data_IF_401398074576
#
_entry.id   IF_401398074576
#
_cell.length_a   1.000
_cell.length_b   1.000
_cell.length_c   1.000
_cell.angle_alpha   90.00
_cell.angle_beta   90.00
_cell.angle_gamma   90.00
#
_symmetry.space_group_name_H-M   'P 1'
#
loop_
_entity.id
_entity.type
_entity.pdbx_description
1 polymer ?
#
# COMPACT_ATOMS: atom_id res chain seq x y z
N UNK A 1 52.51 9.55 -34.75
CA UNK A 1 52.02 10.31 -33.45
C UNK A 1 50.80 10.37 -33.40
N UNK A 2 49.23 9.96 -34.64
CA UNK A 2 48.57 10.67 -35.29
C UNK A 2 47.49 9.63 -34.40
N UNK A 3 47.75 8.30 -33.80
CA UNK A 3 46.56 7.09 -33.60
C UNK A 3 45.97 7.49 -32.00
N UNK A 4 47.18 8.11 -31.43
CA UNK A 4 47.06 8.35 -29.92
C UNK A 4 45.93 9.02 -29.67
N UNK A 5 46.38 10.43 -30.42
CA UNK A 5 45.37 11.57 -29.96
C UNK A 5 43.61 11.57 -30.31
N UNK A 6 43.22 10.78 -31.37
CA UNK A 6 42.42 10.12 -31.86
C UNK A 6 41.36 8.92 -30.75
N UNK A 7 42.34 8.56 -30.22
CA UNK A 7 41.94 7.72 -28.89
C UNK A 7 41.41 8.19 -28.05
N UNK A 8 42.25 9.43 -27.08
CA UNK A 8 42.28 9.89 -26.11
C UNK A 8 40.75 10.84 -26.54
N UNK A 9 40.79 11.50 -27.58
CA UNK A 9 39.70 12.12 -27.97
C UNK A 9 38.10 11.31 -27.75
N UNK A 10 38.10 10.36 -28.69
CA UNK A 10 36.81 9.39 -28.40
C UNK A 10 36.78 9.09 -27.12
N UNK A 11 37.56 8.63 -26.13
CA UNK A 11 37.61 8.38 -24.51
C UNK A 11 36.69 9.70 -24.18
N UNK A 12 37.48 10.76 -24.15
CA UNK A 12 36.34 11.88 -23.09
C UNK A 12 34.91 12.28 -23.92
N UNK A 13 34.99 11.75 -25.23
CA UNK A 13 33.75 12.26 -25.92
C UNK A 13 32.61 11.06 -25.18
N UNK A 14 33.12 9.72 -24.94
CA UNK A 14 32.32 8.41 -24.51
C UNK A 14 32.50 8.89 -22.91
N UNK A 15 33.76 9.75 -21.87
CA UNK A 15 32.93 9.66 -20.97
C UNK A 15 31.72 11.11 -20.88
N UNK A 16 31.83 11.85 -21.19
CA UNK A 16 30.73 13.29 -21.78
C UNK A 16 29.30 12.28 -21.83
N UNK A 17 29.05 11.62 -22.54
CA UNK A 17 27.88 10.77 -23.12
C UNK A 17 27.64 10.22 -21.48
N UNK A 18 28.37 9.20 -21.00
CA UNK A 18 27.54 8.55 -19.89
C UNK A 18 27.42 9.51 -18.80
N UNK A 19 28.11 10.83 -18.49
CA UNK A 19 28.18 11.74 -17.47
C UNK A 19 26.95 12.08 -17.44
N UNK A 20 26.07 12.30 -18.73
CA UNK A 20 25.24 13.04 -19.35
C UNK A 20 23.82 11.91 -18.98
N UNK A 21 24.07 10.42 -19.76
CA UNK A 21 23.24 9.58 -19.14
C UNK A 21 23.15 9.38 -17.52
N UNK A 22 23.79 9.43 -16.57
CA UNK A 22 23.85 9.52 -15.34
C UNK A 22 23.36 10.62 -14.92
N UNK A 23 23.50 11.58 -15.07
CA UNK A 23 22.66 13.06 -14.87
C UNK A 23 21.19 12.43 -15.18
N UNK A 24 21.09 12.09 -16.36
CA UNK A 24 19.39 12.15 -16.43
C UNK A 24 19.00 11.02 -15.86
N UNK A 25 19.33 9.96 -15.15
CA UNK A 25 18.75 8.77 -14.88
C UNK A 25 18.67 9.21 -13.39
N UNK A 26 19.57 10.29 -12.60
CA UNK A 26 19.60 10.41 -10.97
C UNK A 26 18.95 11.33 -11.01
N UNK A 27 18.19 12.39 -12.46
CA UNK A 27 17.27 13.14 -12.26
C UNK A 27 15.45 12.69 -12.33
N UNK A 28 15.38 11.79 -13.43
CA UNK A 28 14.35 10.64 -13.48
C UNK A 28 14.26 10.36 -11.98
N UNK A 29 15.47 9.35 -11.66
CA UNK A 29 14.94 9.05 -10.10
C UNK A 29 14.62 9.82 -9.24
N UNK A 30 15.24 10.95 -9.19
CA UNK A 30 14.94 12.39 -8.25
C UNK A 30 13.66 12.76 -8.42
N UNK A 31 12.80 12.60 -9.53
CA UNK A 31 11.48 13.36 -10.01
C UNK A 31 10.27 12.21 -9.37
N UNK A 32 10.86 10.70 -9.77
CA UNK A 32 9.37 9.62 -9.05
C UNK A 32 9.66 9.24 -7.96
N UNK A 33 10.67 10.07 -7.19
CA UNK A 33 10.97 9.33 -5.33
C UNK A 33 9.99 10.82 -5.18
N UNK A 34 10.37 12.30 -5.67
CA UNK A 34 9.58 13.37 -5.16
C UNK A 34 7.75 12.63 -5.28
N UNK A 35 7.31 12.50 -6.48
CA UNK A 35 6.01 12.43 -6.89
C UNK A 35 5.38 11.23 -5.82
N UNK A 36 6.43 10.01 -5.60
CA UNK A 36 6.04 8.90 -4.64
C UNK A 36 5.78 9.39 -3.49
N UNK A 37 6.37 10.01 -2.68
CA UNK A 37 6.95 10.83 -1.48
C UNK A 37 5.33 11.47 -1.40
N UNK A 38 5.04 12.33 -2.24
CA UNK A 38 3.84 13.56 -2.47
C UNK A 38 2.78 12.37 -2.22
N UNK A 39 2.26 11.68 -2.84
CA UNK A 39 1.35 10.67 -2.64
C UNK A 39 1.16 9.60 -1.91
N UNK A 40 2.31 9.33 -1.23
CA UNK A 40 2.32 8.43 0.42
C UNK A 40 1.98 9.63 1.39
N UNK A 41 2.55 10.89 1.67
CA UNK A 41 2.41 11.88 2.89
C UNK A 41 0.56 12.39 2.29
N UNK A 42 -0.24 12.03 1.31
CA UNK A 42 -1.70 12.57 1.66
C UNK A 42 -2.20 11.37 1.57
N UNK A 43 -3.27 11.52 2.84
CA UNK A 43 -4.31 10.83 3.72
C UNK A 43 -5.77 11.39 2.73
N UNK A 44 -6.69 10.57 2.67
CA UNK A 44 -7.75 10.36 2.43
C UNK A 44 -8.45 10.69 3.71
N UNK A 45 -10.31 10.79 3.27
CA UNK A 45 -10.72 11.65 4.73
C UNK A 45 -10.92 10.46 5.81
N UNK A 46 -11.15 9.05 5.06
CA UNK A 46 -11.18 8.06 5.94
C UNK A 46 -9.79 7.65 6.58
N UNK A 47 -8.90 8.74 6.76
CA UNK A 47 -7.28 8.96 7.41
C UNK A 47 -6.02 7.63 7.19
N UNK A 48 -6.58 7.12 6.03
CA UNK A 48 -5.69 6.19 5.17
C UNK A 48 -5.46 6.68 3.99
N UNK A 49 -3.63 6.57 3.53
CA UNK A 49 -3.18 7.05 2.05
C UNK A 49 -3.87 6.18 1.35
N UNK A 50 -3.96 6.39 0.14
CA UNK A 50 -4.46 6.24 -1.12
C UNK A 50 -4.42 4.64 -1.30
N UNK A 51 -2.60 4.34 -1.36
CA UNK A 51 -2.67 3.03 -0.85
C UNK A 51 -2.38 1.81 0.06
N UNK A 52 -3.32 2.19 1.50
CA UNK A 52 -3.82 1.82 2.31
C UNK A 52 -5.11 1.52 1.84
N UNK A 53 -5.98 2.21 1.74
CA UNK A 53 -6.82 2.27 1.08
C UNK A 53 -7.24 0.99 0.13
N UNK A 54 -6.72 1.07 -0.93
CA UNK A 54 -6.45 -0.37 -1.55
C UNK A 54 -6.51 -1.59 -1.16
N UNK A 55 -4.87 -1.41 -0.26
CA UNK A 55 -5.15 -2.58 0.91
C UNK A 55 -6.04 -3.21 0.97
N UNK A 56 -7.15 -2.24 2.43
CA UNK A 56 -8.18 -1.80 3.23
C UNK A 56 -9.31 -2.65 2.58
N UNK A 57 -9.62 -1.95 1.30
CA UNK A 57 -10.46 -2.37 0.12
C UNK A 57 -10.66 -4.10 -0.22
N UNK A 58 -9.12 -4.57 -0.88
CA UNK A 58 -8.76 -5.70 -0.94
C UNK A 58 -9.17 -6.71 -0.04
N UNK A 59 -8.37 -6.84 0.99
CA UNK A 59 -8.21 -7.74 1.99
C UNK A 59 -9.26 -7.43 2.90
N UNK A 60 -10.46 -6.56 3.23
CA UNK A 60 -12.07 -6.90 3.38
C UNK A 60 -13.19 -7.19 2.61
N UNK A 61 -12.47 -7.36 1.15
CA UNK A 61 -13.49 -7.54 -0.11
C UNK A 61 -14.70 -6.48 -0.04
N UNK A 62 -14.15 -5.42 0.20
CA UNK A 62 -14.72 -4.04 0.12
C UNK A 62 -15.20 -3.40 -1.03
N UNK A 63 -16.32 -2.78 -1.61
CA UNK A 63 -16.15 -2.18 -2.61
C UNK A 63 -16.33 -0.86 -2.45
N UNK A 64 -16.29 0.08 -3.60
CA UNK A 64 -15.99 2.09 -2.81
C UNK A 64 -16.70 2.07 -4.29
N UNK A 65 -16.80 3.95 -4.04
CA UNK A 65 -17.26 4.38 -5.29
C UNK A 65 -16.27 6.10 -4.94
N UNK A 66 -16.03 6.02 -5.71
CA UNK A 66 -15.82 5.54 -7.21
C UNK A 66 -14.56 4.51 -7.10
N UNK A 67 -14.73 3.68 -7.61
CA UNK A 67 -13.63 2.22 -7.63
C UNK A 67 -12.72 2.07 -7.93
N UNK A 68 -11.90 2.13 -6.71
CA UNK A 68 -10.53 1.73 -6.57
C UNK A 68 -9.89 0.31 -6.84
N UNK A 69 -8.86 0.31 -7.41
CA UNK A 69 -8.58 -1.25 -7.75
C UNK A 69 -7.35 -1.39 -7.95
N UNK A 70 -6.68 -2.48 -7.49
CA UNK A 70 -4.98 -2.79 -7.63
C UNK A 70 -4.82 -2.79 -9.32
N UNK A 71 -4.35 -2.14 -9.77
CA UNK A 71 -4.07 -1.98 -11.27
C UNK A 71 -4.40 -0.85 -12.03
N UNK A 72 -5.58 0.06 -11.52
CA UNK A 72 -5.80 1.29 -11.93
C UNK A 72 -5.11 2.65 -11.17
N UNK A 73 -4.19 2.81 -11.75
CA UNK A 73 -3.72 4.26 -11.16
C UNK A 73 -4.85 5.69 -11.37
N UNK A 74 -5.83 5.35 -12.26
CA UNK A 74 -6.90 5.73 -12.12
C UNK A 74 -8.06 5.98 -11.84
N UNK A 75 -8.19 6.77 -10.96
CA UNK A 75 -9.69 7.12 -10.32
C UNK A 75 -10.38 7.06 -11.65
N UNK A 76 -11.29 6.17 -12.20
CA UNK A 76 -12.39 5.68 -13.97
C UNK A 76 -12.68 7.67 -13.91
N UNK A 77 -13.18 8.10 -12.61
CA UNK A 77 -14.12 10.10 -13.05
C UNK A 77 -13.22 10.90 -13.16
N UNK A 78 -12.82 11.34 -13.97
CA UNK A 78 -12.00 12.72 -14.45
C UNK A 78 -12.03 13.28 -14.03
N UNK A 79 -14.01 13.82 -13.44
CA UNK A 79 -14.20 15.06 -12.45
C UNK A 79 -14.32 14.44 -11.12
N UNK A 80 -13.96 13.37 -10.81
CA UNK A 80 -14.13 12.80 -9.45
C UNK A 80 -12.12 13.18 -8.57
N UNK A 81 -12.87 14.49 -7.87
CA UNK A 81 -11.46 14.42 -6.90
C UNK A 81 -11.68 13.64 -5.35
N UNK A 82 -10.69 12.42 -5.89
CA UNK A 82 -10.84 11.45 -4.66
C UNK A 82 -9.87 11.75 -3.06
N UNK A 83 -8.90 12.79 -3.49
CA UNK A 83 -8.37 13.72 -2.53
C UNK A 83 -9.61 14.59 -1.58
N UNK A 84 -10.11 15.70 -2.40
CA UNK A 84 -11.25 15.98 -1.74
C UNK A 84 -12.61 15.47 -1.64
N UNK A 85 -12.97 14.68 -2.16
CA UNK A 85 -13.86 14.55 -1.95
C UNK A 85 -14.22 13.04 -1.12
N UNK A 86 -13.46 12.14 -0.93
CA UNK A 86 -13.48 11.42 -0.28
C UNK A 86 -13.29 9.51 -1.47
N UNK A 87 -13.66 9.02 -0.05
CA UNK A 87 -14.41 7.39 -0.98
C UNK A 87 -15.12 6.86 0.25
N UNK A 88 -16.38 6.84 -0.79
CA UNK A 88 -17.58 6.22 -0.11
C UNK A 88 -17.05 4.21 -0.18
N UNK A 89 -17.19 3.65 1.16
CA UNK A 89 -16.76 1.92 0.82
C UNK A 89 -18.09 1.45 1.72
N UNK A 90 -18.37 0.56 1.01
CA UNK A 90 -19.26 -0.35 1.61
C UNK A 90 -19.08 -2.15 1.35
N UNK A 91 -19.85 -2.64 2.48
CA UNK A 91 -19.57 -3.73 2.70
C UNK A 91 -19.96 -4.88 1.18
N UNK A 92 -19.60 -5.80 0.92
CA UNK A 92 -20.40 -6.56 -0.24
C UNK A 92 -20.18 -8.03 0.04
N UNK A 93 -21.27 -9.00 -0.39
CA UNK A 93 -21.46 -10.13 0.29
C UNK A 93 -20.13 -11.14 0.95
N UNK A 94 -19.08 -10.95 0.20
CA UNK A 94 -18.02 -11.18 0.17
C UNK A 94 -17.69 -10.52 1.57
N UNK A 95 -18.06 -9.67 2.04
CA UNK A 95 -17.12 -8.82 2.81
C UNK A 95 -17.90 -9.93 4.31
N UNK A 96 -19.24 -9.75 4.31
CA UNK A 96 -19.95 -10.39 5.28
C UNK A 96 -19.65 -12.00 5.12
N UNK A 97 -19.44 -12.80 4.54
CA UNK A 97 -18.80 -14.34 4.18
C UNK A 97 -17.45 -14.55 4.70
N UNK A 98 -16.45 -13.53 4.60
CA UNK A 98 -15.41 -13.16 4.59
C UNK A 98 -14.91 -13.01 6.72
N UNK A 99 -15.36 -12.03 6.43
CA UNK A 99 -15.20 -11.97 8.29
C UNK A 99 -15.71 -12.94 9.24
N UNK A 100 -16.77 -14.06 9.23
CA UNK A 100 -16.63 -15.11 10.10
C UNK A 100 -16.00 -16.24 9.90
N UNK A 101 -15.14 -16.48 8.85
CA UNK A 101 -14.38 -16.88 8.35
C UNK A 101 -12.83 -16.83 9.10
N UNK A 102 -12.52 -15.45 8.87
CA UNK A 102 -11.56 -14.82 9.80
C UNK A 102 -11.67 -14.34 10.86
N UNK A 103 -12.44 -14.41 11.57
CA UNK A 103 -12.87 -14.62 12.96
C UNK A 103 -12.44 -15.52 13.30
N UNK A 104 -12.99 -16.83 12.90
CA UNK A 104 -13.00 -18.49 13.51
C UNK A 104 -11.60 -18.52 13.02
N UNK A 105 -10.69 -18.68 11.66
CA UNK A 105 -9.06 -18.76 11.71
C UNK A 105 -8.31 -18.06 12.97
N UNK A 106 -8.73 -16.85 13.45
CA UNK A 106 -7.82 -16.16 14.68
C UNK A 106 -8.50 -16.57 15.75
N UNK A 107 -9.58 -16.62 16.28
CA UNK A 107 -9.99 -16.93 17.75
C UNK A 107 -10.10 -18.48 17.65
N UNK A 108 -10.42 -19.00 16.60
CA UNK A 108 -10.87 -20.86 17.26
C UNK A 108 -10.06 -21.48 16.74
N UNK A 109 -9.58 -21.78 15.59
CA UNK A 109 -8.27 -22.08 14.54
C UNK A 109 -6.91 -22.05 15.98
N UNK A 110 -6.48 -23.59 16.72
CA UNK A 110 -5.51 -23.12 16.90
C UNK A 110 -4.08 -23.79 16.33
N UNK A 111 -4.47 -24.73 14.94
CA UNK A 111 -3.61 -25.42 14.12
C UNK A 111 -3.44 -24.80 12.97
N UNK A 112 -3.30 -23.24 12.56
CA UNK A 112 -2.96 -22.92 11.12
C UNK A 112 -2.06 -21.50 11.61
N UNK A 113 -0.70 -21.56 11.52
CA UNK A 113 0.48 -20.95 11.51
C UNK A 113 0.17 -19.56 13.11
N UNK A 114 0.38 -20.42 13.98
CA UNK A 114 0.73 -20.22 15.50
C UNK A 114 1.39 -19.07 15.44
N UNK A 115 2.61 -18.62 15.28
CA UNK A 115 3.01 -17.19 15.21
C UNK A 115 2.09 -16.31 14.55
N UNK A 116 1.62 -16.16 13.15
CA UNK A 116 0.86 -15.36 12.94
C UNK A 116 -0.35 -15.37 13.28
N UNK A 117 -1.21 -16.35 14.10
CA UNK A 117 -2.33 -16.66 14.42
C UNK A 117 -2.21 -15.47 16.12
N UNK A 118 -0.94 -15.44 17.26
CA UNK A 118 -0.91 -15.08 17.32
C UNK A 118 -0.59 -13.50 17.89
N UNK A 119 -0.11 -13.04 17.25
CA UNK A 119 0.34 -11.74 16.93
C UNK A 119 -0.98 -11.17 16.56
N UNK A 120 -2.16 -11.87 15.76
CA UNK A 120 -3.30 -11.15 15.43
C UNK A 120 -4.11 -11.12 15.99
N UNK A 121 -4.15 -11.93 17.30
CA UNK A 121 -4.94 -12.34 18.22
C UNK A 121 -4.52 -11.16 19.53
N UNK A 122 -3.41 -10.94 19.39
CA UNK A 122 -3.19 -10.25 20.40
C UNK A 122 -3.18 -8.83 19.95
N UNK A 123 -2.99 -8.24 18.81
CA UNK A 123 -3.68 -7.20 18.29
C UNK A 123 -4.91 -7.31 17.91
N UNK A 124 -5.99 -7.92 17.57
CA UNK A 124 -7.55 -7.95 17.78
C UNK A 124 -7.87 -7.59 19.41
N UNK A 125 -7.26 -8.46 20.08
CA UNK A 125 -7.41 -7.87 21.45
C UNK A 125 -7.11 -7.16 22.47
N UNK A 126 -6.25 -6.16 21.70
CA UNK A 126 -6.04 -4.74 22.06
C UNK A 126 -7.42 -4.14 21.67
N UNK A 127 -8.55 -4.20 21.02
CA UNK A 127 -9.64 -4.02 20.09
C UNK A 127 -10.79 -4.35 20.92
N UNK A 128 -10.92 -5.42 22.10
CA UNK A 128 -11.61 -6.47 22.83
C UNK A 128 -12.24 -7.35 21.89
N UNK A 129 -11.55 -8.22 20.89
CA UNK A 129 -12.09 -9.15 20.06
C UNK A 129 -11.30 -10.67 20.51
N UNK A 130 -12.55 -11.22 20.78
CA UNK A 130 -11.71 -12.75 21.26
C UNK A 130 -13.31 -13.94 20.07
N UNK A 131 -13.14 -14.84 21.34
CA UNK A 131 -14.06 -16.08 20.86
C UNK A 131 -15.18 -15.67 21.26
N UNK A 132 -15.84 -14.81 22.07
CA UNK A 132 -17.05 -14.52 22.57
C UNK A 132 -17.37 -12.81 22.17
N UNK A 133 -16.23 -12.60 21.46
CA UNK A 133 -16.73 -11.18 21.25
C UNK A 133 -16.10 -10.76 19.77
N UNK A 134 -16.98 -11.00 18.60
CA UNK A 134 -15.96 -11.45 17.39
C UNK A 134 -16.04 -9.73 16.39
N UNK A 135 -15.20 -9.85 15.43
CA UNK A 135 -15.05 -8.32 15.14
C UNK A 135 -16.05 -8.48 13.81
N UNK A 136 -16.65 -7.36 13.50
CA UNK A 136 -18.24 -7.09 12.48
C UNK A 136 -17.77 -6.36 11.47
N UNK A 137 -18.60 -6.52 10.85
CA UNK A 137 -18.37 -5.49 9.23
C UNK A 137 -18.18 -4.13 10.11
N UNK A 138 -19.57 -3.91 10.61
CA UNK A 138 -19.51 -2.31 11.06
C UNK A 138 -18.42 -2.00 11.98
N UNK A 139 -17.51 -2.74 12.79
CA UNK A 139 -16.63 -1.75 12.66
C UNK A 139 -15.09 -1.63 12.38
N UNK A 140 -15.51 -2.85 10.93
CA UNK A 140 -14.23 -2.71 10.24
C UNK A 140 -14.47 -1.46 9.18
N UNK A 141 -15.71 -0.87 9.31
CA UNK A 141 -15.82 0.20 8.49
C UNK A 141 -15.89 1.45 9.34
N UNK A 142 -15.87 1.67 10.26
CA UNK A 142 -16.22 2.51 11.38
C UNK A 142 -14.50 2.79 11.91
N UNK A 143 -13.65 1.82 11.96
CA UNK A 143 -12.72 1.60 12.19
C UNK A 143 -11.34 1.35 10.84
N UNK A 144 -11.13 2.25 10.11
CA UNK A 144 -10.30 1.68 9.06
C UNK A 144 -8.64 1.76 9.04
N UNK A 145 -8.40 2.56 9.89
CA UNK A 145 -7.06 2.94 10.73
C UNK A 145 -6.51 1.78 11.19
N UNK A 146 -7.32 1.30 11.89
CA UNK A 146 -7.16 0.29 13.11
C UNK A 146 -7.07 -1.12 12.36
N UNK A 147 -8.32 -1.13 11.36
CA UNK A 147 -8.60 -2.62 10.50
C UNK A 147 -7.29 -2.71 9.10
N UNK A 148 -6.61 -1.79 9.65
CA UNK A 148 -5.63 -1.87 8.10
C UNK A 148 -3.79 -1.76 8.98
N UNK A 149 -4.19 -1.92 9.87
CA UNK A 149 -2.89 -1.50 10.35
C UNK A 149 -1.93 -2.62 10.54
N UNK A 150 -1.70 -3.54 10.09
CA UNK A 150 -1.20 -4.52 9.81
C UNK A 150 -0.24 -4.61 8.52
N UNK A 151 -0.67 -4.02 7.40
CA UNK A 151 -0.29 -4.02 5.98
C UNK A 151 1.19 -2.65 6.29
N UNK A 152 0.50 -1.54 7.17
CA UNK A 152 1.78 -0.38 7.46
C UNK A 152 2.82 -1.10 8.08
N UNK A 153 2.61 -1.96 9.07
CA UNK A 153 4.26 -2.40 9.87
C UNK A 153 5.10 -3.03 9.01
N UNK A 154 4.29 -4.22 7.88
CA UNK A 154 5.23 -4.77 7.03
C UNK A 154 5.67 -4.86 6.43
N UNK A 155 5.43 -3.44 5.57
CA UNK A 155 5.64 -2.67 4.48
C UNK A 155 7.11 -1.95 5.01
N UNK A 156 7.32 -1.16 6.29
CA UNK A 156 8.35 -0.32 7.16
C UNK A 156 9.32 -1.88 7.24
N UNK A 157 8.92 -2.95 7.83
CA UNK A 157 9.91 -3.68 8.17
C UNK A 157 10.41 -4.12 6.38
N UNK A 158 9.80 -4.29 5.39
CA UNK A 158 10.76 -4.77 3.99
C UNK A 158 11.38 -3.46 3.98
N UNK A 159 10.78 -1.85 3.58
CA UNK A 159 11.96 -1.03 3.78
C UNK A 159 12.92 -0.90 4.42
N UNK A 160 13.02 -1.63 5.14
CA UNK A 160 14.24 -1.62 6.24
C UNK A 160 15.47 -2.26 5.52
N UNK A 161 14.94 -3.72 5.17
CA UNK A 161 15.97 -4.84 4.79
C UNK A 161 16.86 -4.31 3.47
N UNK A 162 16.32 -3.55 2.67
CA UNK A 162 16.83 -3.05 1.54
C UNK A 162 17.69 -1.65 1.81
#
# INVERSE_FOLDING_TARGET
MMGEKNTRAKHIIIIIIVSMLLLCVVGVYKYFEKEKKADSDYLLPNGLSFSETMYYLKFYHLFSHPNINLGSSEVIRKDYNIKKDGVDIYPTIRTEMFLPVLNYFIFEEDRFYYDISEENRKRFGEYGFNNENYMTVQWVLENPIEASKDQYNRRKKETKKQ
#
